data_IF_300737587481
#
_entry.id   IF_300737587481
#
_cell.length_a   1.000
_cell.length_b   1.000
_cell.length_c   1.000
_cell.angle_alpha   90.00
_cell.angle_beta   90.00
_cell.angle_gamma   90.00
#
_symmetry.space_group_name_H-M   'P 1'
#
loop_
_entity.id
_entity.type
_entity.pdbx_description
1 polymer ?
#
# COMPACT_ATOMS: atom_id res chain seq x y z
N UNK A 1 -2.34 39.85 21.76
CA UNK A 1 -3.13 39.43 21.58
C UNK A 1 -2.67 38.06 20.35
N UNK A 2 -1.92 36.90 21.34
CA UNK A 2 -1.28 36.12 20.17
C UNK A 2 -2.22 35.66 19.00
N UNK A 3 -1.63 35.33 17.52
CA UNK A 3 -2.73 34.32 17.10
C UNK A 3 -2.49 33.39 16.76
N UNK A 4 -3.69 32.76 16.74
CA UNK A 4 -3.61 31.22 17.02
C UNK A 4 -3.01 30.41 16.42
N UNK A 5 -2.62 29.18 17.08
CA UNK A 5 -1.90 28.08 17.03
C UNK A 5 -2.31 27.73 15.76
N UNK A 6 -1.30 27.50 14.53
CA UNK A 6 -1.35 26.78 12.63
C UNK A 6 -1.61 25.91 13.35
N UNK A 7 -3.11 24.71 13.09
CA UNK A 7 -2.99 23.96 13.34
C UNK A 7 -2.17 22.84 12.01
N UNK A 8 -1.41 22.32 12.99
CA UNK A 8 0.02 21.33 12.04
C UNK A 8 -0.98 21.04 10.98
N UNK A 9 -0.73 21.05 9.47
CA UNK A 9 -1.27 19.98 8.39
C UNK A 9 -0.61 18.94 8.27
N UNK A 10 -1.39 18.16 9.48
CA UNK A 10 -1.18 16.36 9.82
C UNK A 10 -1.28 16.35 8.13
N UNK A 11 -1.05 15.50 7.44
CA UNK A 11 -0.82 15.40 5.75
C UNK A 11 -1.97 14.37 5.80
N UNK A 12 -3.25 14.34 5.20
CA UNK A 12 -4.13 13.89 5.01
C UNK A 12 -4.07 12.43 4.66
N UNK A 13 -3.94 11.87 5.05
CA UNK A 13 -3.88 10.10 5.05
C UNK A 13 -4.68 9.57 3.57
N UNK A 14 -4.23 9.48 3.18
CA UNK A 14 -4.62 8.78 1.92
C UNK A 14 -5.81 7.57 2.41
N UNK A 15 -7.17 7.83 1.91
CA UNK A 15 -8.50 7.15 1.75
C UNK A 15 -7.77 5.86 1.32
N UNK A 16 -8.22 4.70 2.82
CA UNK A 16 -7.80 3.27 2.41
C UNK A 16 -9.36 2.87 1.98
N UNK A 17 -8.95 2.09 0.69
CA UNK A 17 -10.22 1.43 0.30
C UNK A 17 -10.92 0.07 0.41
N UNK A 18 -11.74 -0.53 0.46
CA UNK A 18 -12.33 -1.53 0.59
C UNK A 18 -11.33 -3.27 0.11
N UNK A 19 -10.94 -2.38 -0.78
CA UNK A 19 -9.71 -3.72 -1.41
C UNK A 19 -8.26 -3.70 -0.56
N UNK A 20 -7.92 -2.47 0.05
CA UNK A 20 -7.14 -1.65 0.47
C UNK A 20 -6.74 -3.06 1.50
N UNK A 21 -7.42 -2.55 2.33
CA UNK A 21 -8.23 -3.04 4.01
C UNK A 21 -8.25 -4.97 3.61
N UNK A 22 -8.76 -4.93 2.32
CA UNK A 22 -9.14 -6.93 2.03
C UNK A 22 -7.81 -7.24 1.86
N UNK A 23 -6.93 -6.77 1.26
CA UNK A 23 -5.58 -7.31 1.17
C UNK A 23 -4.34 -7.09 2.23
N UNK A 24 -4.81 -6.01 3.19
CA UNK A 24 -3.69 -5.86 4.41
C UNK A 24 -4.03 -7.23 5.14
N UNK A 25 -5.45 -7.43 5.26
CA UNK A 25 -5.52 -8.36 6.12
C UNK A 25 -5.08 -9.87 5.93
N UNK A 26 -4.80 -10.16 4.48
CA UNK A 26 -4.77 -11.38 3.87
C UNK A 26 -3.26 -11.01 3.53
N UNK A 27 -2.15 -9.88 3.69
CA UNK A 27 -0.90 -10.03 3.04
C UNK A 27 -0.15 -10.09 4.68
N UNK A 28 -0.93 -9.32 5.66
CA UNK A 28 -0.25 -9.31 7.13
C UNK A 28 0.47 -10.86 7.81
N UNK A 29 -0.46 -12.04 7.53
CA UNK A 29 -0.31 -13.23 8.19
C UNK A 29 0.55 -13.95 7.45
N UNK A 30 1.35 -13.44 5.71
CA UNK A 30 2.01 -13.99 5.09
C UNK A 30 3.63 -13.34 5.96
N UNK A 31 3.59 -11.97 5.74
CA UNK A 31 4.57 -11.23 6.30
C UNK A 31 4.56 -11.83 7.40
N UNK A 32 4.11 -12.30 8.52
CA UNK A 32 4.31 -12.55 10.17
C UNK A 32 5.16 -13.98 10.04
N UNK A 33 4.66 -14.91 8.79
CA UNK A 33 5.31 -16.13 8.85
C UNK A 33 7.17 -15.69 8.60
N UNK A 34 6.94 -14.86 7.54
CA UNK A 34 8.18 -14.45 6.47
C UNK A 34 9.07 -13.98 7.87
N UNK A 35 8.84 -13.15 8.98
CA UNK A 35 9.33 -12.77 9.90
C UNK A 35 9.85 -13.39 10.66
N UNK A 36 8.98 -14.24 11.35
CA UNK A 36 9.10 -15.42 12.33
C UNK A 36 10.49 -16.38 11.84
N UNK A 37 10.46 -16.57 10.22
CA UNK A 37 11.83 -17.35 9.97
C UNK A 37 13.20 -16.33 9.91
N UNK A 38 13.10 -14.71 9.75
CA UNK A 38 13.92 -14.18 9.85
C UNK A 38 14.60 -14.49 8.34
N UNK A 39 13.35 -14.81 7.73
CA UNK A 39 13.37 -14.27 5.89
C UNK A 39 13.35 -13.30 5.10
N UNK A 40 13.38 -13.21 3.87
CA UNK A 40 12.87 -12.24 2.96
C UNK A 40 11.85 -13.01 2.20
N UNK A 41 11.17 -12.17 1.37
CA UNK A 41 9.81 -12.33 0.27
C UNK A 41 10.06 -11.94 -0.85
N UNK A 42 10.13 -12.40 -2.17
CA UNK A 42 9.94 -11.37 -3.61
C UNK A 42 8.24 -11.03 -3.31
N UNK A 43 8.11 -9.46 -4.06
CA UNK A 43 6.68 -9.32 -4.87
C UNK A 43 5.63 -10.22 -5.60
N UNK A 44 6.60 -11.53 -6.14
CA UNK A 44 6.21 -12.15 -7.06
C UNK A 44 4.99 -13.36 -5.73
N UNK A 45 5.88 -13.63 -4.85
CA UNK A 45 5.90 -14.71 -4.34
C UNK A 45 4.99 -14.11 -3.00
N UNK A 46 4.87 -12.69 -2.71
CA UNK A 46 3.87 -12.46 -1.99
C UNK A 46 2.30 -12.76 -2.08
N UNK A 47 2.49 -12.18 -3.33
CA UNK A 47 0.91 -12.66 -4.31
C UNK A 47 0.39 -13.96 -4.06
N UNK A 48 1.99 -14.79 -4.16
CA UNK A 48 1.29 -16.51 -4.47
C UNK A 48 0.56 -16.99 -3.30
N UNK A 49 1.39 -16.85 -2.28
CA UNK A 49 1.76 -17.08 -0.78
C UNK A 49 0.19 -16.61 -0.26
N UNK A 50 0.12 -15.11 -0.81
CA UNK A 50 -1.44 -14.79 0.00
C UNK A 50 -2.79 -15.42 -1.01
N UNK A 51 -2.52 -15.80 -2.08
CA UNK A 51 -3.21 -16.27 -3.26
C UNK A 51 -3.74 -18.12 -2.77
N UNK A 52 -2.36 -18.71 -2.05
CA UNK A 52 -3.02 -20.57 -1.44
C UNK A 52 -3.44 -20.21 -0.19
N UNK A 53 -3.61 -19.12 0.24
CA UNK A 53 -4.84 -18.72 1.83
C UNK A 53 -6.26 -18.16 1.60
N UNK A 54 -5.95 -17.95 0.07
CA UNK A 54 -7.41 -17.12 -0.28
C UNK A 54 -8.08 -18.11 -0.95
N UNK A 55 -8.55 -18.65 -0.61
CA UNK A 55 -9.69 -19.93 -1.76
C UNK A 55 -10.66 -18.98 -2.66
N UNK A 56 -11.22 -17.82 -1.96
CA UNK A 56 -12.01 -17.37 -2.74
C UNK A 56 -11.84 -16.33 -4.26
N UNK A 57 -12.69 -16.82 -5.24
CA UNK A 57 -12.05 -16.06 -6.73
C UNK A 57 -12.19 -14.90 -6.59
N UNK A 58 -13.27 -14.41 -6.45
CA UNK A 58 -13.46 -12.86 -6.19
C UNK A 58 -12.47 -12.16 -4.93
N UNK A 59 -11.64 -13.11 -4.45
CA UNK A 59 -10.64 -11.64 -3.28
C UNK A 59 -9.59 -10.91 -4.41
N UNK A 60 -9.41 -9.92 -3.92
CA UNK A 60 -9.13 -8.96 -4.44
C UNK A 60 -7.65 -8.94 -4.98
N UNK A 61 -6.66 -10.15 -4.64
CA UNK A 61 -5.51 -10.68 -4.39
C UNK A 61 -5.37 -11.35 -5.62
N UNK A 62 -6.08 -12.18 -6.61
CA UNK A 62 -6.94 -12.97 -7.97
C UNK A 62 -6.57 -11.07 -8.84
N UNK A 63 -6.42 -10.50 -8.59
CA UNK A 63 -6.56 -9.42 -9.45
C UNK A 63 -5.33 -8.53 -9.49
N UNK A 64 -4.70 -8.53 -8.06
CA UNK A 64 -3.24 -7.32 -8.07
C UNK A 64 -2.17 -8.82 -8.61
N UNK A 65 -1.57 -7.70 -9.34
CA UNK A 65 -0.27 -7.83 -9.81
C UNK A 65 1.30 -7.70 -9.24
N UNK A 66 2.00 -7.98 -8.76
CA UNK A 66 3.48 -7.98 -8.05
C UNK A 66 3.90 -6.63 -7.52
N UNK A 67 3.38 -5.92 -8.91
CA UNK A 67 4.49 -3.83 -9.23
C UNK A 67 3.30 -3.54 -8.59
N UNK A 68 1.80 -4.10 -8.33
CA UNK A 68 1.21 -3.12 -7.46
C UNK A 68 0.72 -3.25 -6.37
N UNK A 69 1.39 -4.25 -5.25
CA UNK A 69 1.29 -4.22 -4.04
C UNK A 69 1.92 -2.97 -3.20
N UNK A 70 2.94 -2.21 -3.72
CA UNK A 70 3.26 -1.54 -3.00
C UNK A 70 2.63 -0.15 -2.67
N UNK A 71 0.96 0.01 -2.73
CA UNK A 71 0.02 0.81 -2.53
C UNK A 71 -0.76 0.16 -1.72
N UNK A 72 -0.62 -1.16 -1.48
CA UNK A 72 -0.93 -1.86 -0.26
C UNK A 72 -0.31 -2.01 1.25
N UNK A 73 0.99 -2.62 0.76
CA UNK A 73 2.07 -2.31 1.51
C UNK A 73 2.41 -1.08 2.76
N UNK A 74 1.98 0.44 1.58
CA UNK A 74 1.62 1.47 1.99
C UNK A 74 0.58 1.58 2.81
N UNK A 75 -0.45 0.98 2.76
CA UNK A 75 -1.59 1.08 3.71
C UNK A 75 -1.19 0.73 5.09
N UNK A 76 -0.62 -1.03 5.04
CA UNK A 76 0.57 -1.35 6.32
C UNK A 76 0.85 -0.52 7.29
N UNK A 77 1.77 0.10 6.42
CA UNK A 77 2.51 1.40 6.83
C UNK A 77 1.69 2.67 7.46
N UNK A 78 0.74 2.55 7.41
CA UNK A 78 -0.21 3.64 7.66
C UNK A 78 -0.49 3.43 9.07
N UNK A 79 -1.16 1.89 9.49
CA UNK A 79 -0.96 1.67 10.58
C UNK A 79 0.16 1.54 11.50
N UNK A 80 1.44 1.13 10.90
CA UNK A 80 2.94 0.99 11.80
C UNK A 80 3.15 2.29 12.16
N UNK A 81 3.47 3.24 11.31
CA UNK A 81 4.27 4.48 11.05
C UNK A 81 4.25 5.46 12.40
N UNK A 82 2.53 5.69 12.50
CA UNK A 82 2.27 6.52 13.61
C UNK A 82 1.98 6.05 15.04
N UNK A 83 2.55 4.92 15.02
CA UNK A 83 2.49 4.26 16.38
C UNK A 83 3.95 3.70 16.40
N UNK A 84 5.16 4.13 15.84
CA UNK A 84 6.31 4.03 16.00
C UNK A 84 6.66 2.32 15.83
N UNK A 85 5.77 1.39 15.33
CA UNK A 85 5.68 0.12 15.03
C UNK A 85 7.13 0.08 14.24
N UNK A 86 8.28 -0.65 13.96
CA UNK A 86 8.89 -1.57 13.37
C UNK A 86 8.33 -1.95 11.86
N UNK A 87 9.07 -1.31 10.39
CA UNK A 87 8.45 -1.36 9.68
C UNK A 87 8.51 -3.11 8.39
N UNK A 88 7.12 -3.71 9.12
CA UNK A 88 7.21 -4.89 8.42
C UNK A 88 7.72 -5.43 7.14
N UNK A 89 7.44 -4.42 6.42
CA UNK A 89 6.99 -4.49 4.97
C UNK A 89 8.49 -4.39 4.43
N UNK A 90 9.98 -3.95 5.24
CA UNK A 90 11.09 -3.70 5.04
C UNK A 90 12.02 -5.85 4.21
N UNK A 91 11.24 -6.54 4.59
CA UNK A 91 10.86 -8.33 4.61
C UNK A 91 11.09 -8.15 2.90
N UNK A 92 9.95 -7.80 2.06
CA UNK A 92 9.48 -7.77 0.75
C UNK A 92 10.53 -6.87 0.06
N UNK A 93 10.65 -8.07 -0.81
CA UNK A 93 12.49 -7.35 -1.83
C UNK A 93 12.25 -7.40 -2.97
N UNK A 94 12.83 -7.29 -4.09
CA UNK A 94 12.84 -7.11 -5.78
C UNK A 94 13.44 -8.42 -6.52
N UNK A 95 12.99 -8.88 -6.97
CA UNK A 95 13.37 -10.49 -7.44
C UNK A 95 14.47 -10.29 -8.38
N UNK A 96 15.59 -10.52 -7.88
CA UNK A 96 16.55 -10.69 -8.29
C UNK A 96 17.67 -9.53 -7.58
N UNK A 97 17.49 -8.54 -7.47
CA UNK A 97 18.85 -8.36 -6.45
C UNK A 97 18.60 -8.30 -4.63
N UNK A 98 17.06 -9.45 -4.77
CA UNK A 98 17.40 -9.37 -2.92
C UNK A 98 17.26 -8.27 -1.95
N UNK A 99 16.88 -7.17 -2.43
CA UNK A 99 16.90 -6.19 -1.64
C UNK A 99 15.62 -5.67 -1.68
N UNK A 100 15.39 -4.53 -0.57
CA UNK A 100 14.07 -3.98 -0.72
C UNK A 100 14.16 -2.95 -1.69
N UNK A 101 12.58 -2.11 -1.94
CA UNK A 101 12.98 -1.22 -2.40
C UNK A 101 13.70 -0.20 -1.55
N UNK A 102 14.30 1.23 -2.61
CA UNK A 102 15.32 1.87 -1.80
C UNK A 102 14.84 2.81 -1.13
N UNK A 103 14.00 2.25 0.25
CA UNK A 103 13.28 3.02 0.99
C UNK A 103 13.85 2.90 2.25
N UNK A 104 15.16 2.09 2.83
CA UNK A 104 15.60 1.50 3.97
C UNK A 104 17.06 2.10 3.80
N UNK A 105 17.69 2.66 4.43
CA UNK A 105 19.27 3.16 4.61
C UNK A 105 20.09 1.99 5.09
N UNK A 106 19.85 1.38 5.92
CA UNK A 106 19.88 -0.33 6.31
C UNK A 106 18.91 -1.13 6.51
N UNK A 107 18.67 -2.16 5.76
CA UNK A 107 17.12 -2.54 5.40
C UNK A 107 17.35 -4.22 6.65
N UNK A 108 19.22 -4.39 6.91
CA UNK A 108 19.36 -5.72 7.87
C UNK A 108 18.97 -5.33 9.35
N UNK A 109 19.33 -3.95 9.26
CA UNK A 109 18.74 -3.63 10.76
C UNK A 109 17.25 -3.21 11.13
N UNK A 110 16.65 -2.62 9.75
CA UNK A 110 15.13 -2.88 10.06
C UNK A 110 14.40 -4.09 10.34
N UNK A 111 15.13 -4.84 9.55
CA UNK A 111 14.79 -6.54 9.61
C UNK A 111 14.93 -7.07 10.90
N UNK A 112 16.14 -6.76 11.65
CA UNK A 112 16.34 -6.95 12.85
C UNK A 112 15.64 -6.26 13.78
N UNK A 113 15.25 -5.31 14.11
CA UNK A 113 13.68 -4.53 14.65
C UNK A 113 13.03 -5.62 14.55
N UNK A 114 12.31 -5.70 13.54
CA UNK A 114 11.31 -6.25 12.74
C UNK A 114 11.27 -7.92 13.63
N UNK A 115 12.59 -8.34 13.66
CA UNK A 115 12.06 -9.48 14.04
C UNK A 115 12.42 -9.45 15.64
N UNK A 116 12.65 -8.77 16.19
CA UNK A 116 12.75 -8.76 17.59
C UNK A 116 11.42 -8.04 18.60
N UNK A 117 10.28 -7.60 17.56
CA UNK A 117 9.30 -6.94 18.20
C UNK A 117 8.48 -8.09 18.04
N UNK A 118 7.39 -7.15 19.84
CA UNK A 118 6.22 -8.08 20.02
C UNK A 118 4.74 -8.38 19.33
N UNK A 119 5.46 -8.81 18.51
CA UNK A 119 3.55 -8.53 17.28
C UNK A 119 2.68 -9.47 17.93
N UNK A 120 2.56 -10.00 18.23
CA UNK A 120 0.85 -10.32 19.00
C UNK A 120 -0.20 -9.66 19.46
N UNK A 121 0.35 -8.68 20.29
CA UNK A 121 -0.46 -7.22 20.67
C UNK A 121 -1.09 -6.30 19.79
N UNK A 122 0.25 -6.66 18.51
CA UNK A 122 -0.12 -6.00 17.44
C UNK A 122 -1.44 -6.49 16.24
N UNK A 123 -1.53 -7.85 16.37
CA UNK A 123 -2.36 -8.30 15.15
C UNK A 123 -3.38 -7.97 16.01
N UNK A 124 -4.15 -8.12 17.26
CA UNK A 124 -5.27 -7.71 17.70
C UNK A 124 -5.43 -5.99 17.21
N UNK A 125 -4.47 -5.33 17.46
CA UNK A 125 -4.86 -3.84 17.15
C UNK A 125 -5.30 -3.31 15.24
N UNK A 126 -4.30 -4.16 14.66
CA UNK A 126 -4.74 -4.52 13.38
C UNK A 126 -6.06 -4.73 13.18
N UNK A 127 -6.26 -5.54 13.61
CA UNK A 127 -7.63 -6.38 13.06
C UNK A 127 -8.62 -5.30 13.62
N UNK A 128 -8.81 -4.86 14.56
CA UNK A 128 -9.64 -3.28 14.85
C UNK A 128 -9.21 -2.33 13.67
N UNK A 129 -8.15 -2.04 13.79
CA UNK A 129 -8.28 -1.10 12.37
C UNK A 129 -8.64 -1.29 11.36
N UNK A 130 -8.13 -2.59 10.51
CA UNK A 130 -9.03 -3.16 9.64
C UNK A 130 -10.75 -2.89 9.63
N UNK A 131 -11.22 -2.97 10.93
CA UNK A 131 -12.91 -2.84 11.04
C UNK A 131 -13.15 -1.68 10.87
N UNK A 132 -12.16 -0.11 11.45
CA UNK A 132 -12.77 0.81 11.30
C UNK A 132 -12.65 1.16 9.77
N UNK A 133 -11.54 1.25 8.90
CA UNK A 133 -10.97 1.16 7.23
C UNK A 133 -12.52 0.22 6.61
N UNK A 134 -12.69 -0.80 6.88
CA UNK A 134 -13.80 -1.44 6.84
C UNK A 134 -15.10 -0.46 6.19
N UNK A 135 -15.17 -0.20 7.46
CA UNK A 135 -16.14 0.81 7.77
C UNK A 135 -16.01 2.35 6.90
N UNK A 136 -15.00 2.85 6.98
CA UNK A 136 -15.00 4.23 6.74
C UNK A 136 -15.00 4.18 4.91
N UNK A 137 -14.56 3.13 4.16
CA UNK A 137 -14.39 2.49 3.01
C UNK A 137 -16.23 2.71 2.98
N UNK A 138 -17.16 1.96 2.79
CA UNK A 138 -18.09 1.83 3.34
C UNK A 138 -19.18 2.86 2.83
N UNK A 139 -18.47 4.36 3.27
CA UNK A 139 -19.07 5.55 2.61
C UNK A 139 -18.28 6.17 1.40
N UNK A 140 -17.04 5.43 0.94
CA UNK A 140 -16.82 5.76 -0.43
C UNK A 140 -17.50 5.76 -1.61
N UNK A 141 -18.19 6.92 -2.45
CA UNK A 141 -19.31 6.60 -3.27
C UNK A 141 -18.27 6.08 -4.36
N UNK A 142 -18.19 5.12 -5.13
CA UNK A 142 -16.83 4.07 -6.34
C UNK A 142 -17.81 5.44 -7.20
N UNK A 143 -16.70 5.50 -7.82
CA UNK A 143 -16.71 6.12 -9.40
C UNK A 143 -17.23 5.18 -10.57
N UNK A 144 -18.02 5.43 -11.43
CA UNK A 144 -18.24 4.82 -12.33
C UNK A 144 -16.98 4.94 -13.33
N UNK A 145 -17.15 4.23 -14.31
CA UNK A 145 -15.60 4.48 -15.47
C UNK A 145 -15.71 5.72 -16.38
N UNK A 146 -16.37 6.05 -16.71
CA UNK A 146 -16.17 7.30 -17.37
C UNK A 146 -16.22 8.76 -16.51
N UNK A 147 -16.43 9.04 -15.27
CA UNK A 147 -15.87 9.63 -14.39
C UNK A 147 -14.29 9.43 -13.74
N UNK A 148 -14.44 7.50 -13.37
CA UNK A 148 -12.80 7.95 -13.20
C UNK A 148 -11.79 8.21 -14.35
N UNK A 149 -12.21 8.23 -15.99
CA UNK A 149 -11.30 8.56 -17.07
C UNK A 149 -11.32 10.25 -16.97
N UNK A 150 -12.19 10.70 -16.29
CA UNK A 150 -12.52 12.18 -16.24
C UNK A 150 -11.37 12.65 -15.28
N UNK A 151 -11.24 12.34 -13.93
CA UNK A 151 -10.77 12.86 -12.94
C UNK A 151 -8.83 12.27 -13.55
N UNK A 152 -8.80 11.08 -14.17
CA UNK A 152 -7.46 10.91 -14.62
C UNK A 152 -7.13 11.97 -15.67
N UNK A 153 -7.92 12.15 -16.91
CA UNK A 153 -7.47 12.90 -17.51
C UNK A 153 -7.50 14.91 -16.76
N UNK A 154 -8.62 14.82 -16.20
CA UNK A 154 -8.01 16.55 -15.54
C UNK A 154 -7.06 16.01 -14.71
N UNK A 155 -6.14 15.37 -14.50
CA UNK A 155 -4.85 15.40 -12.99
C UNK A 155 -3.81 15.27 -14.32
N UNK A 156 -3.90 14.58 -15.24
CA UNK A 156 -2.61 14.56 -16.10
C UNK A 156 -3.03 15.97 -17.04
N UNK A 157 -4.10 16.81 -17.40
CA UNK A 157 -4.06 18.11 -17.71
C UNK A 157 -3.23 19.07 -17.03
N UNK A 158 -3.76 19.12 -15.38
CA UNK A 158 -3.40 20.23 -14.51
C UNK A 158 -2.34 19.93 -13.86
N UNK A 159 -1.16 18.83 -14.06
CA UNK A 159 0.13 18.53 -13.64
C UNK A 159 0.58 18.28 -14.52
N UNK A 160 1.20 18.90 -15.85
CA UNK A 160 2.54 18.25 -16.90
C UNK A 160 3.74 18.22 -15.93
N UNK A 161 4.40 17.03 -16.70
CA UNK A 161 5.66 16.62 -16.00
C UNK A 161 6.09 16.11 -14.53
N UNK A 162 4.65 15.87 -14.27
CA UNK A 162 4.76 15.16 -12.51
C UNK A 162 4.95 13.82 -12.79
N UNK A 163 5.02 12.73 -14.22
CA UNK A 163 4.80 11.96 -13.94
C UNK A 163 6.05 11.35 -14.60
N UNK A 164 6.73 10.10 -14.13
CA UNK A 164 7.48 9.13 -14.62
C UNK A 164 7.13 8.70 -15.95
N UNK A 165 8.16 8.62 -17.09
CA UNK A 165 7.99 8.00 -18.22
C UNK A 165 7.40 6.66 -18.02
N UNK A 166 6.56 5.70 -18.74
CA UNK A 166 5.80 4.61 -18.71
C UNK A 166 4.37 4.62 -18.08
N UNK A 167 4.18 5.69 -17.06
CA UNK A 167 3.17 5.86 -16.48
C UNK A 167 1.34 5.13 -17.03
N UNK A 168 2.20 6.17 -18.46
CA UNK A 168 0.45 5.44 -19.42
C UNK A 168 0.25 3.71 -19.50
N UNK A 169 1.38 3.12 -19.39
CA UNK A 169 1.11 1.67 -19.22
C UNK A 169 -0.16 1.30 -18.31
N UNK A 170 -0.31 2.14 -17.28
CA UNK A 170 -0.87 1.51 -15.71
C UNK A 170 -2.12 2.30 -16.25
N UNK A 171 -2.88 2.96 -17.42
CA UNK A 171 -3.89 3.45 -17.73
C UNK A 171 -4.92 2.50 -16.95
N UNK A 172 -5.49 1.42 -17.03
CA UNK A 172 -6.21 0.26 -16.75
C UNK A 172 -6.83 0.15 -15.23
N UNK A 173 -5.19 0.14 -14.79
CA UNK A 173 -4.96 0.26 -13.25
C UNK A 173 -5.72 1.27 -12.52
N UNK A 174 -4.83 2.50 -12.82
CA UNK A 174 -5.28 3.86 -12.56
C UNK A 174 -6.50 4.32 -12.21
N UNK A 175 -7.62 3.90 -13.93
CA UNK A 175 -9.12 4.00 -13.48
C UNK A 175 -9.60 2.92 -12.41
N UNK A 176 -8.71 1.53 -12.56
CA UNK A 176 -9.52 1.12 -11.13
C UNK A 176 -9.60 1.08 -10.64
N UNK A 177 -8.40 1.66 -9.62
CA UNK A 177 -8.12 1.98 -8.40
C UNK A 177 -8.87 3.62 -8.29
N UNK A 178 -9.20 4.56 -9.17
CA UNK A 178 -10.16 5.69 -9.04
C UNK A 178 -11.69 4.67 -9.15
N UNK A 179 -12.23 3.51 -9.45
CA UNK A 179 -13.24 3.27 -9.60
C UNK A 179 -13.78 2.78 -7.83
N UNK A 180 -12.31 2.16 -7.37
CA UNK A 180 -12.20 1.55 -6.25
C UNK A 180 -12.41 2.83 -5.28
N UNK A 181 -12.35 4.31 -5.27
CA UNK A 181 -12.86 5.39 -4.86
C UNK A 181 -10.97 5.77 -3.89
N UNK A 182 -10.07 5.35 -4.91
CA UNK A 182 -8.65 5.89 -4.45
C UNK A 182 -8.34 7.27 -5.20
N UNK A 183 -8.13 7.94 -3.97
CA UNK A 183 -7.35 9.47 -4.43
C UNK A 183 -6.29 9.50 -5.88
N UNK A 184 -6.80 9.76 -6.50
CA UNK A 184 -5.65 10.54 -7.80
C UNK A 184 -4.53 10.51 -7.63
N UNK A 185 -4.24 11.72 -6.25
CA UNK A 185 -2.94 11.88 -6.02
C UNK A 185 -2.07 10.92 -5.70
N UNK A 186 -2.48 10.44 -4.91
CA UNK A 186 -2.21 9.27 -4.14
C UNK A 186 -1.67 8.08 -4.97
N UNK A 187 -2.91 7.68 -5.86
CA UNK A 187 -2.30 6.62 -7.19
C UNK A 187 -1.10 6.90 -7.87
N UNK A 188 -0.68 8.53 -8.14
CA UNK A 188 0.39 8.56 -9.09
C UNK A 188 1.72 8.66 -8.51
N UNK A 189 1.69 8.92 -7.28
CA UNK A 189 2.55 9.51 -6.29
C UNK A 189 3.35 7.77 -6.31
N UNK A 190 2.83 7.04 -5.93
CA UNK A 190 2.99 5.47 -5.38
C UNK A 190 3.48 4.83 -7.14
N UNK A 191 2.76 4.93 -7.87
CA UNK A 191 3.57 4.41 -9.07
C UNK A 191 4.30 5.18 -9.91
N UNK A 192 4.55 6.58 -9.49
CA UNK A 192 5.82 7.17 -9.93
C UNK A 192 7.34 7.06 -8.93
N UNK A 193 6.81 6.39 -7.94
CA UNK A 193 7.52 5.83 -6.66
C UNK A 193 8.16 4.29 -7.28
N UNK A 194 7.12 3.76 -7.72
CA UNK A 194 7.04 2.01 -8.24
C UNK A 194 8.33 2.29 -9.56
N UNK A 195 8.02 2.95 -10.50
CA UNK A 195 8.47 3.51 -11.69
C UNK A 195 10.18 3.86 -11.86
N UNK A 196 10.33 4.63 -10.87
CA UNK A 196 11.97 5.19 -10.15
C UNK A 196 12.76 4.29 -9.72
N UNK A 197 12.47 3.00 -8.73
CA UNK A 197 12.82 1.78 -8.69
C UNK A 197 12.92 0.69 -9.36
N UNK A 198 12.40 0.77 -10.45
CA UNK A 198 12.48 -0.34 -11.99
C UNK A 198 13.05 0.48 -12.85
N UNK A 199 14.05 1.15 -12.91
CA UNK A 199 14.69 2.00 -14.18
C UNK A 199 16.22 2.05 -13.37
#
# INVERSE_FOLDING_TARGET
MPPFVSESAIPRQRPVTRDDETLVRAIYPVLMDVVRRKSSITYTNLVLAVRERCPEPEHPIYRQKPRHLGRRLETLRLFTAPRGYPDMTCVVVTGGTGLPPEAYDDPASEAAKVAAFEWPAVEEELALQCDDWRREAASIVPLEEAGAVAVMAKFCRDNPGVYEPGISAFRKEIIAELMAGANVVDIFAVLNRELRAAG
#
